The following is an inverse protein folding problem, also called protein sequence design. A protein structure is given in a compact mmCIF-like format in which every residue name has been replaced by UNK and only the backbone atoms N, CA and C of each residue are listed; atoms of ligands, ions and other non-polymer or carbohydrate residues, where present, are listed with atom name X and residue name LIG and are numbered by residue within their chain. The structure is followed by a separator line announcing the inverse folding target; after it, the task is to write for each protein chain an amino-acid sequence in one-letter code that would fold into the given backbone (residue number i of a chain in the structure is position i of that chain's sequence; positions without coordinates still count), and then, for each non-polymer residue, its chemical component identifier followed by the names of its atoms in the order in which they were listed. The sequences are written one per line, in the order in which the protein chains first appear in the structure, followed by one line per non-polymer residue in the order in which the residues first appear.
data_IF_729558130489
#
_entry.id   IF_729558130489
#
_cell.length_a   1.000
_cell.length_b   1.000
_cell.length_c   1.000
_cell.angle_alpha   90.00
_cell.angle_beta   90.00
_cell.angle_gamma   90.00
#
_symmetry.space_group_name_H-M   'P 1'
#
loop_
_entity.id
_entity.type
_entity.pdbx_description
1 polymer ?
#
# COMPACT_ATOMS: atom_id res chain seq x y z
N UNK A 1 8.60 15.08 17.87
CA UNK A 1 8.40 15.10 16.75
C UNK A 1 6.70 14.26 16.17
N UNK A 2 5.68 14.91 15.81
CA UNK A 2 4.33 14.28 15.20
C UNK A 2 5.30 13.76 14.06
N UNK A 3 4.80 12.44 13.93
CA UNK A 3 5.64 11.46 12.71
C UNK A 3 4.68 12.22 11.37
N UNK A 4 5.28 13.05 10.41
CA UNK A 4 4.24 13.38 8.95
C UNK A 4 4.01 11.81 8.44
N UNK A 5 2.69 11.87 7.53
CA UNK A 5 2.26 11.11 7.28
C UNK A 5 3.18 10.78 5.71
N UNK A 6 3.44 9.44 5.22
CA UNK A 6 3.85 9.66 4.06
C UNK A 6 3.24 8.70 3.18
N UNK A 7 3.21 9.71 2.03
CA UNK A 7 2.15 10.47 0.82
C UNK A 7 3.10 9.54 -0.45
N UNK A 8 1.66 9.54 -1.14
CA UNK A 8 2.44 8.48 -2.78
C UNK A 8 0.82 9.10 -3.44
N UNK A 9 1.75 9.55 -4.42
CA UNK A 9 1.07 9.81 -5.89
C UNK A 9 0.09 8.56 -6.26
N UNK A 10 -0.81 8.59 -7.22
CA UNK A 10 -1.29 7.98 -8.01
C UNK A 10 -1.48 7.89 -9.18
N UNK A 11 -1.34 7.06 -9.89
CA UNK A 11 -0.63 6.80 -11.39
C UNK A 11 -1.60 6.02 -11.81
N UNK A 12 -2.26 6.79 -13.07
CA UNK A 12 -3.20 5.46 -14.10
C UNK A 12 -1.96 5.03 -15.26
N UNK A 13 -2.52 3.72 -15.46
CA UNK A 13 -1.66 2.59 -16.77
C UNK A 13 -2.86 2.49 -17.24
N UNK A 14 -3.23 2.36 -18.41
CA UNK A 14 -4.58 1.61 -18.75
C UNK A 14 -5.96 1.90 -18.10
N UNK A 15 -6.29 0.72 -17.83
CA UNK A 15 -7.80 0.65 -16.92
C UNK A 15 -7.17 0.68 -15.43
N UNK A 16 -5.87 0.81 -15.31
CA UNK A 16 -5.60 0.37 -13.77
C UNK A 16 -4.80 1.28 -12.62
N UNK A 17 -5.71 1.66 -11.87
CA UNK A 17 -4.87 2.60 -10.94
C UNK A 17 -3.47 2.07 -10.03
N UNK A 18 -2.40 2.73 -10.08
CA UNK A 18 -0.89 1.96 -9.49
C UNK A 18 -0.57 2.81 -8.51
N UNK A 19 -0.70 2.62 -6.99
CA UNK A 19 0.17 3.06 -6.12
C UNK A 19 1.91 2.47 -5.81
N UNK A 20 2.83 3.52 -5.89
CA UNK A 20 3.96 2.88 -5.16
C UNK A 20 3.80 2.98 -3.63
N UNK A 21 3.99 2.01 -2.76
CA UNK A 21 3.86 2.16 -1.56
C UNK A 21 5.70 2.82 -1.28
N UNK A 22 5.26 3.79 -0.09
CA UNK A 22 6.37 4.68 0.54
C UNK A 22 7.64 3.35 0.74
N UNK A 23 9.16 3.11 1.15
CA UNK A 23 9.75 2.20 1.55
C UNK A 23 9.38 1.52 2.99
N UNK A 24 8.98 3.11 4.06
CA UNK A 24 8.98 2.12 4.88
C UNK A 24 7.61 1.51 5.50
N UNK A 25 6.28 1.81 4.48
CA UNK A 25 5.11 1.53 4.35
C UNK A 25 4.99 -0.43 3.88
N UNK A 26 6.41 -0.92 3.12
CA UNK A 26 6.49 -2.03 2.37
C UNK A 26 7.05 -2.51 3.28
N UNK A 27 8.15 -1.94 3.82
CA UNK A 27 9.19 -2.72 5.01
C UNK A 27 8.16 -3.01 6.36
N UNK A 28 6.91 -2.33 6.36
CA UNK A 28 6.50 -2.71 7.92
C UNK A 28 5.23 -3.94 7.16
N UNK A 29 4.76 -4.12 6.25
CA UNK A 29 4.17 -5.43 5.96
C UNK A 29 5.49 -6.39 5.39
N UNK A 30 6.55 -6.65 5.39
CA UNK A 30 7.82 -6.55 4.82
C UNK A 30 7.75 -7.61 3.57
N UNK A 31 7.08 -6.43 2.67
CA UNK A 31 6.59 -6.67 1.15
C UNK A 31 7.55 -6.90 0.23
N UNK A 32 7.50 -8.22 -0.71
CA UNK A 32 9.13 -8.58 -1.50
C UNK A 32 7.58 -8.53 -2.98
N UNK A 33 8.82 -8.47 -4.04
CA UNK A 33 8.21 -8.59 -5.23
C UNK A 33 7.82 -10.43 -5.50
N UNK A 34 6.07 -9.98 -5.65
CA UNK A 34 5.51 -11.35 -5.62
C UNK A 34 4.71 -12.01 -4.64
N UNK A 35 4.83 -11.24 -4.08
CA UNK A 35 4.04 -11.27 -2.55
C UNK A 35 2.26 -10.84 -3.34
N UNK A 36 1.41 -11.26 -2.53
CA UNK A 36 0.25 -11.24 -2.88
C UNK A 36 -0.77 -10.70 -1.59
N UNK A 37 -0.64 -9.63 -2.46
CA UNK A 37 -1.66 -8.33 -1.15
C UNK A 37 -2.93 -7.82 -1.57
N UNK A 38 -3.63 -8.92 -0.20
CA UNK A 38 -4.71 -8.37 0.18
C UNK A 38 -5.36 -7.22 -0.04
N UNK A 39 -6.41 -6.29 -0.58
CA UNK A 39 -7.26 -5.50 -0.03
C UNK A 39 -8.53 -5.42 0.65
N UNK A 40 -8.97 -4.71 2.08
CA UNK A 40 -10.16 -4.87 2.53
C UNK A 40 -10.60 -4.02 2.81
N UNK A 41 -11.67 -3.26 3.28
CA UNK A 41 -12.10 -1.84 3.55
C UNK A 41 -12.49 -2.61 5.48
N UNK A 42 -12.19 -1.57 6.45
CA UNK A 42 -12.26 -1.70 7.47
C UNK A 42 -12.01 0.62 8.02
N UNK A 43 -13.71 0.14 8.88
CA UNK A 43 -13.79 1.74 9.46
C UNK A 43 -13.53 2.84 8.17
N UNK A 44 -14.42 2.89 6.48
CA UNK A 44 -13.95 3.39 5.66
C UNK A 44 -12.62 4.15 5.53
N UNK A 45 -11.59 3.02 6.15
CA UNK A 45 -9.72 2.94 5.44
C UNK A 45 -9.64 1.99 4.86
N UNK A 46 -8.64 1.72 3.49
CA UNK A 46 -8.33 0.64 2.84
C UNK A 46 -7.05 -0.09 3.58
N UNK A 47 -7.45 -0.99 3.99
CA UNK A 47 -6.02 -1.95 4.74
C UNK A 47 -5.45 -2.83 3.82
N UNK A 48 -4.60 -3.29 4.02
CA UNK A 48 -3.54 -4.24 3.01
C UNK A 48 -2.78 -5.29 3.73
N UNK A 49 -3.11 -6.59 3.46
CA UNK A 49 -2.50 -7.63 3.44
C UNK A 49 -1.76 -8.44 3.04
N UNK A 50 -0.72 -9.02 3.43
CA UNK A 50 -0.05 -10.33 2.71
C UNK A 50 -0.89 -11.37 2.99
N UNK A 51 -1.31 -12.31 1.79
CA UNK A 51 -2.17 -13.01 1.70
C UNK A 51 -1.85 -14.64 1.81
N UNK A 52 -1.10 -14.63 1.02
CA UNK A 52 0.59 -15.52 1.65
C UNK A 52 1.76 -15.29 0.29
#
# INVERSE_FOLDING_TARGET
MPQLPEVTHISKRGASMRITPPKKAAECINAVAGDIIGFYEDDGKLVLKKMK
#
